data_IF_340556302158
#
_entry.id   IF_340556302158
#
_cell.length_a   1.000
_cell.length_b   1.000
_cell.length_c   1.000
_cell.angle_alpha   90.00
_cell.angle_beta   90.00
_cell.angle_gamma   90.00
#
_symmetry.space_group_name_H-M   'P 1'
#
loop_
_entity.id
_entity.type
_entity.pdbx_description
1 polymer ?
#
# COMPACT_ATOMS: atom_id res chain seq x y z
N UNK A 1 43.69 3.66 30.67
CA UNK A 1 42.99 4.41 30.51
C UNK A 1 42.17 3.92 29.92
N UNK A 2 41.01 2.93 30.41
CA UNK A 2 39.93 2.62 29.76
C UNK A 2 38.82 3.98 29.59
N UNK A 3 38.93 4.19 28.10
CA UNK A 3 38.06 5.36 27.75
C UNK A 3 36.52 4.63 27.94
N UNK A 4 35.81 4.49 28.71
CA UNK A 4 34.33 3.99 28.87
C UNK A 4 33.76 5.07 28.43
N UNK A 5 33.55 4.01 27.02
CA UNK A 5 32.14 4.75 26.03
C UNK A 5 30.59 5.06 27.00
N UNK A 6 30.48 6.49 26.89
CA UNK A 6 29.11 6.94 27.40
C UNK A 6 28.28 5.73 26.67
N UNK A 7 27.69 4.92 27.47
CA UNK A 7 26.43 4.14 26.72
C UNK A 7 25.21 5.24 26.02
N UNK A 8 25.11 5.20 25.08
CA UNK A 8 23.69 5.87 24.31
C UNK A 8 22.58 5.30 25.00
N UNK A 9 21.83 6.48 25.84
CA UNK A 9 20.41 5.92 26.59
C UNK A 9 19.73 5.46 25.48
N UNK A 10 19.11 4.23 25.45
CA UNK A 10 17.89 4.15 24.34
C UNK A 10 16.88 4.95 24.42
N UNK A 11 16.54 5.31 23.54
CA UNK A 11 14.95 5.62 23.28
C UNK A 11 13.91 5.03 23.87
N UNK A 12 12.70 5.57 24.78
CA UNK A 12 11.54 5.30 25.00
C UNK A 12 11.17 3.88 23.70
N UNK A 13 11.17 4.26 22.21
CA UNK A 13 10.93 3.72 21.46
C UNK A 13 11.70 2.33 21.59
N UNK A 14 12.80 2.43 21.54
CA UNK A 14 14.11 1.37 21.17
C UNK A 14 13.96 0.44 22.64
N UNK A 15 13.18 1.23 23.96
CA UNK A 15 13.71 0.27 25.04
C UNK A 15 12.00 -0.69 25.50
N UNK A 16 11.16 0.22 24.45
CA UNK A 16 10.05 -0.73 24.04
C UNK A 16 9.99 -2.15 22.95
N UNK A 17 10.87 -2.19 22.21
CA UNK A 17 11.39 -2.86 21.12
C UNK A 17 12.16 -4.28 21.30
N UNK A 18 11.69 -5.20 20.53
CA UNK A 18 12.15 -6.21 21.02
C UNK A 18 13.61 -6.14 19.99
N UNK A 19 14.69 -6.25 20.63
CA UNK A 19 15.85 -5.88 19.72
C UNK A 19 16.17 -7.13 18.75
N UNK A 20 15.45 -8.63 19.28
CA UNK A 20 15.85 -9.87 18.51
C UNK A 20 14.62 -9.91 17.58
N UNK A 21 13.97 -9.18 17.70
CA UNK A 21 12.60 -8.74 16.43
C UNK A 21 12.86 -7.74 15.88
N UNK A 22 14.20 -7.34 15.55
CA UNK A 22 14.61 -6.01 14.02
C UNK A 22 14.06 -7.01 12.98
N UNK A 23 13.25 -6.23 12.50
CA UNK A 23 12.27 -6.82 11.10
C UNK A 23 11.94 -8.12 11.02
N UNK A 24 11.91 -8.75 11.82
CA UNK A 24 10.79 -9.83 12.00
C UNK A 24 9.26 -9.61 12.19
N UNK A 25 8.48 -10.25 11.39
CA UNK A 25 7.31 -9.86 11.47
C UNK A 25 6.60 -10.96 12.68
N UNK A 26 5.79 -9.75 13.21
CA UNK A 26 5.24 -10.42 14.48
C UNK A 26 4.47 -11.47 14.27
N UNK A 27 3.33 -11.13 12.99
CA UNK A 27 2.60 -12.58 12.24
C UNK A 27 2.17 -11.93 11.25
N UNK A 28 1.72 -13.28 9.76
CA UNK A 28 1.54 -12.91 8.38
C UNK A 28 -0.17 -13.04 8.22
N UNK A 29 -0.51 -11.85 8.62
CA UNK A 29 -1.82 -11.36 8.09
C UNK A 29 -2.31 -12.31 6.92
N UNK A 30 -1.48 -11.34 5.85
CA UNK A 30 -1.96 -11.76 4.65
C UNK A 30 -1.01 -12.40 3.26
N UNK A 31 -1.75 -13.22 3.06
CA UNK A 31 -0.78 -14.62 2.33
C UNK A 31 -1.21 -14.16 0.90
N UNK A 32 -0.46 -14.44 0.21
CA UNK A 32 -0.35 -14.48 -1.59
C UNK A 32 0.30 -15.88 -2.07
N UNK A 33 -0.38 -16.69 -2.34
CA UNK A 33 -0.08 -17.75 -3.38
C UNK A 33 1.55 -18.28 -3.65
N UNK A 34 1.38 -17.13 -4.42
CA UNK A 34 2.94 -16.81 -4.92
C UNK A 34 4.16 -17.07 -4.35
N UNK A 35 4.00 -16.06 -3.21
CA UNK A 35 5.71 -15.67 -2.32
C UNK A 35 5.14 -16.20 -0.86
N UNK A 36 4.36 -16.55 -0.40
CA UNK A 36 3.74 -16.99 0.94
C UNK A 36 3.24 -16.24 1.55
N UNK A 37 3.15 -14.30 1.23
CA UNK A 37 3.33 -13.48 1.59
C UNK A 37 3.17 -12.19 1.13
N UNK A 38 2.05 -10.99 1.85
CA UNK A 38 1.48 -10.50 1.25
C UNK A 38 1.76 -9.33 2.29
N UNK A 39 0.97 -9.06 3.25
CA UNK A 39 1.45 -8.41 4.62
C UNK A 39 1.21 -8.83 5.71
N UNK A 40 2.24 -7.66 6.84
CA UNK A 40 2.56 -8.36 7.85
C UNK A 40 1.90 -7.32 8.97
N UNK A 41 1.68 -8.23 10.46
CA UNK A 41 1.61 -6.81 11.79
C UNK A 41 3.63 -7.03 11.97
N UNK A 42 3.93 -5.87 12.11
CA UNK A 42 5.26 -5.19 12.30
C UNK A 42 5.71 -4.20 13.31
N UNK A 43 4.86 -4.84 15.13
CA UNK A 43 4.82 -3.59 15.86
C UNK A 43 6.80 -3.10 16.25
N UNK A 44 7.75 -3.90 15.87
CA UNK A 44 8.77 -3.39 16.24
C UNK A 44 9.49 -3.49 14.47
N UNK A 45 9.87 -1.77 14.29
CA UNK A 45 10.31 -1.58 12.90
C UNK A 45 11.14 -0.54 13.01
N UNK A 46 12.63 -0.88 12.87
CA UNK A 46 13.59 0.45 13.12
C UNK A 46 13.60 0.84 11.46
N UNK A 47 14.03 1.75 11.26
CA UNK A 47 14.15 2.82 9.85
C UNK A 47 15.74 2.33 10.10
N UNK A 48 15.55 2.09 8.66
CA UNK A 48 16.88 2.31 7.58
C UNK A 48 17.84 3.27 7.72
N UNK A 49 18.68 2.53 8.62
CA UNK A 49 20.22 3.00 8.57
C UNK A 49 21.62 2.62 8.94
N UNK A 50 22.75 3.20 7.78
CA UNK A 50 23.96 2.86 7.89
C UNK A 50 24.47 3.27 9.57
N UNK A 51 25.11 2.05 10.01
CA UNK A 51 25.74 2.02 11.30
C UNK A 51 25.15 1.63 12.62
N UNK A 52 24.60 0.49 12.83
CA UNK A 52 24.05 -0.67 13.85
C UNK A 52 22.77 -0.07 14.54
N UNK A 53 21.89 0.19 13.75
CA UNK A 53 20.67 0.67 14.37
C UNK A 53 19.88 -0.48 15.32
N UNK A 54 19.50 -0.07 16.36
CA UNK A 54 18.52 -0.61 17.38
C UNK A 54 17.09 -0.73 16.52
N UNK A 55 16.54 -2.25 17.00
CA UNK A 55 14.77 -1.83 16.74
C UNK A 55 13.67 -0.85 17.27
N UNK A 56 13.15 -0.47 16.94
CA UNK A 56 12.08 0.88 17.57
C UNK A 56 10.99 0.43 17.75
N UNK A 57 9.84 0.95 18.38
CA UNK A 57 8.30 0.67 17.85
C UNK A 57 8.79 1.71 16.99
N UNK A 58 7.52 1.78 15.55
CA UNK A 58 6.44 2.90 15.06
C UNK A 58 4.92 2.49 15.18
N UNK A 59 5.03 3.98 14.53
CA UNK A 59 3.32 3.61 14.32
C UNK A 59 2.79 3.23 13.00
N UNK A 60 3.73 2.73 12.41
CA UNK A 60 3.51 1.79 11.09
C UNK A 60 3.89 0.47 11.27
N UNK A 61 2.20 -0.08 11.82
CA UNK A 61 1.84 -1.57 11.99
C UNK A 61 1.75 -2.35 11.32
N UNK A 62 1.22 -2.01 10.08
CA UNK A 62 1.07 -2.93 8.71
C UNK A 62 1.63 -2.64 7.72
N UNK A 63 2.76 -3.82 7.32
CA UNK A 63 3.76 -3.60 5.98
C UNK A 63 3.12 -4.45 4.56
N UNK A 64 3.55 -4.03 3.62
CA UNK A 64 3.23 -4.64 2.26
C UNK A 64 4.38 -5.35 2.43
N UNK A 65 4.43 -6.52 2.20
CA UNK A 65 5.36 -7.77 1.93
C UNK A 65 5.85 -8.17 0.70
N UNK A 66 4.32 -9.33 -0.20
CA UNK A 66 4.28 -9.37 -1.63
C UNK A 66 5.01 -8.19 -3.05
N UNK A 67 5.97 -9.13 -3.20
CA UNK A 67 6.91 -8.41 -4.12
C UNK A 67 6.02 -7.29 -5.19
N UNK A 68 5.41 -8.02 -5.94
CA UNK A 68 4.99 -7.82 -7.09
C UNK A 68 3.56 -6.42 -7.06
N UNK A 69 3.29 -6.55 -5.42
CA UNK A 69 2.16 -5.39 -4.75
C UNK A 69 3.00 -4.31 -4.68
N UNK A 70 4.11 -4.86 -4.17
CA UNK A 70 5.34 -3.41 -3.42
C UNK A 70 5.75 -2.81 -5.06
N UNK A 71 6.31 -3.90 -6.03
CA UNK A 71 6.74 -3.00 -7.04
C UNK A 71 6.04 -2.45 -8.08
N UNK A 72 4.70 -2.73 -7.90
CA UNK A 72 3.07 -1.90 -8.77
C UNK A 72 2.98 -0.72 -7.92
N UNK A 73 2.95 -0.64 -6.41
CA UNK A 73 2.57 0.46 -5.64
C UNK A 73 3.55 1.34 -5.42
N UNK A 74 4.69 0.89 -5.79
CA UNK A 74 5.90 1.76 -6.15
C UNK A 74 6.03 2.67 -7.34
N UNK A 75 5.41 1.90 -8.48
CA UNK A 75 5.38 2.49 -9.56
C UNK A 75 4.25 3.55 -9.54
N UNK A 76 2.90 3.36 -8.85
CA UNK A 76 2.23 4.38 -9.20
C UNK A 76 2.96 5.28 -8.25
N UNK A 77 3.41 5.56 -7.27
CA UNK A 77 4.17 6.19 -6.09
C UNK A 77 5.00 6.97 -7.09
N UNK A 78 5.79 6.41 -7.60
CA UNK A 78 7.25 7.27 -8.49
C UNK A 78 6.30 8.12 -9.28
N UNK A 79 5.28 7.86 -10.16
CA UNK A 79 4.30 8.62 -10.93
C UNK A 79 3.60 9.62 -10.39
N UNK A 80 3.34 9.57 -8.88
CA UNK A 80 2.73 11.16 -8.57
C UNK A 80 1.61 10.79 -7.92
N UNK A 81 1.21 9.49 -7.77
CA UNK A 81 0.09 8.99 -6.89
C UNK A 81 -0.05 9.50 -5.83
N UNK A 82 0.55 9.58 -4.87
CA UNK A 82 0.31 9.72 -3.57
C UNK A 82 0.12 11.86 -3.64
N UNK A 83 0.98 12.65 -4.27
CA UNK A 83 0.84 14.43 -4.59
C UNK A 83 -0.57 14.26 -5.18
N UNK A 84 -1.14 13.47 -5.96
CA UNK A 84 -2.61 13.33 -6.55
C UNK A 84 -3.72 13.04 -5.42
N UNK A 85 -3.42 12.01 -4.85
CA UNK A 85 -4.93 11.26 -4.07
C UNK A 85 -4.43 12.03 -2.92
N UNK A 86 -3.69 13.63 -2.51
CA UNK A 86 -3.33 14.12 -1.68
C UNK A 86 -4.48 15.36 -2.07
N UNK A 87 -4.11 15.92 -3.15
CA UNK A 87 -5.25 16.66 -3.64
C UNK A 87 -6.70 16.59 -3.96
N UNK A 88 -7.01 15.21 -4.22
CA UNK A 88 -7.85 14.77 -4.18
C UNK A 88 -8.40 14.75 -2.72
N UNK A 89 -7.83 13.77 -1.63
CA UNK A 89 -8.13 14.46 -0.88
C UNK A 89 -8.54 15.93 -0.03
N UNK A 90 -7.91 16.48 -0.25
CA UNK A 90 -7.97 18.23 0.06
C UNK A 90 -9.13 18.62 -0.66
N UNK A 91 -9.08 18.34 -1.59
CA UNK A 91 -10.82 18.99 -2.25
C UNK A 91 -12.27 18.11 -2.83
N UNK A 92 -11.86 16.69 -2.12
CA UNK A 92 -13.07 16.19 -2.29
C UNK A 92 -13.69 15.92 -0.38
N UNK A 93 -14.54 16.39 0.27
CA UNK A 93 -14.75 16.05 1.26
C UNK A 93 -15.24 14.92 1.77
N UNK A 94 -16.16 14.44 0.52
CA UNK A 94 -16.78 13.10 1.34
C UNK A 94 -15.33 11.87 0.91
N UNK A 95 -14.44 12.09 0.12
CA UNK A 95 -12.97 11.01 0.07
C UNK A 95 -12.69 11.51 1.45
N UNK A 96 -11.99 12.55 1.76
CA UNK A 96 -11.68 13.09 3.14
C UNK A 96 -12.21 12.31 4.13
N UNK A 97 -13.43 12.72 4.67
CA UNK A 97 -14.24 11.97 5.65
C UNK A 97 -13.89 10.25 5.94
N UNK A 98 -13.96 9.46 4.62
CA UNK A 98 -14.16 8.15 4.95
C UNK A 98 -12.85 7.89 4.86
N UNK A 99 -11.38 8.56 4.12
CA UNK A 99 -10.05 8.62 4.69
C UNK A 99 -9.65 8.13 6.21
N UNK A 100 -10.24 9.96 6.68
CA UNK A 100 -10.12 9.62 8.21
C UNK A 100 -11.04 8.75 8.89
N UNK A 101 -11.70 8.40 8.21
CA UNK A 101 -12.76 7.48 9.17
C UNK A 101 -12.17 6.01 9.14
N UNK A 102 -11.43 5.93 8.37
CA UNK A 102 -10.27 4.78 8.43
C UNK A 102 -9.26 4.77 8.96
N UNK A 103 -8.71 5.50 9.78
CA UNK A 103 -8.13 5.79 10.79
C UNK A 103 -8.89 4.70 12.60
N UNK A 104 -9.80 4.96 12.81
CA UNK A 104 -10.24 4.51 13.51
C UNK A 104 -10.08 2.58 13.20
N UNK A 105 -10.41 2.52 11.76
CA UNK A 105 -10.55 1.05 11.68
C UNK A 105 -9.07 0.55 11.87
N UNK A 106 -8.04 1.40 11.43
CA UNK A 106 -7.13 0.81 11.92
C UNK A 106 -6.60 0.76 13.50
N UNK A 107 -6.70 1.92 13.99
CA UNK A 107 -6.74 1.71 15.66
C UNK A 107 -7.42 0.75 16.26
N UNK A 108 -8.43 -0.20 15.59
CA UNK A 108 -9.65 -1.09 16.36
C UNK A 108 -9.11 -2.20 15.89
N UNK A 109 -8.30 -2.31 14.81
CA UNK A 109 -7.79 -3.47 14.39
C UNK A 109 -6.15 -3.72 15.40
N UNK A 110 -5.45 -3.00 15.23
CA UNK A 110 -4.06 -2.34 16.02
C UNK A 110 -4.32 -3.06 17.31
N UNK A 111 -5.77 -2.29 17.93
CA UNK A 111 -5.81 -3.07 19.50
C UNK A 111 -6.02 -4.32 19.26
N UNK A 112 -6.83 -4.69 18.81
CA UNK A 112 -6.94 -6.17 18.82
C UNK A 112 -5.76 -7.44 18.58
N UNK A 113 -4.95 -6.83 17.82
CA UNK A 113 -3.40 -7.94 17.19
C UNK A 113 -2.46 -7.46 18.59
N UNK A 114 -2.40 -6.45 19.37
CA UNK A 114 -1.69 -6.20 20.17
C UNK A 114 -1.66 -6.88 21.21
N UNK A 115 -0.71 -6.97 22.18
CA UNK A 115 -0.75 -7.51 23.51
C UNK A 115 -1.21 -5.98 24.35
N UNK A 116 -1.71 -6.15 25.58
CA UNK A 116 -2.21 -5.13 26.43
C UNK A 116 -1.12 -4.07 26.72
N UNK A 117 -0.25 -4.74 26.90
CA UNK A 117 1.62 -3.62 26.86
C UNK A 117 1.87 -3.04 25.85
N UNK A 118 1.82 -3.72 24.90
CA UNK A 118 1.97 -3.36 23.61
C UNK A 118 1.14 -2.00 22.88
N UNK A 119 -0.39 -2.28 23.24
CA UNK A 119 -1.29 -1.50 22.94
C UNK A 119 -1.46 -0.10 24.16
N UNK A 120 -0.73 -0.35 25.02
CA UNK A 120 -0.87 0.87 25.84
C UNK A 120 0.59 1.69 25.66
N UNK A 121 1.36 1.15 25.14
CA UNK A 121 2.70 2.01 24.34
C UNK A 121 1.63 2.47 23.16
N UNK A 122 1.52 1.86 22.74
CA UNK A 122 1.24 2.48 20.75
C UNK A 122 0.46 3.65 20.62
N UNK A 123 -0.77 3.51 21.97
CA UNK A 123 -1.72 4.53 22.23
C UNK A 123 -1.50 5.93 22.34
N UNK A 124 -0.39 5.41 23.56
CA UNK A 124 0.27 6.64 24.66
C UNK A 124 1.12 7.65 23.73
N UNK A 125 1.60 6.76 22.42
CA UNK A 125 2.90 7.43 21.53
C UNK A 125 2.44 7.99 20.41
N UNK A 126 1.35 7.22 19.96
CA UNK A 126 0.79 7.42 18.39
C UNK A 126 -0.70 7.88 18.52
N UNK A 127 -1.76 7.50 19.37
CA UNK A 127 -2.91 7.70 19.22
C UNK A 127 -3.64 8.81 20.13
N UNK A 128 -3.86 8.68 21.71
CA UNK A 128 -3.81 9.68 22.69
C UNK A 128 -3.37 10.81 22.63
N UNK A 129 -2.36 11.10 21.78
CA UNK A 129 -1.38 12.20 22.01
C UNK A 129 -2.07 13.78 21.80
N UNK A 130 -2.19 14.98 22.33
CA UNK A 130 -2.82 15.85 21.85
C UNK A 130 -2.49 16.93 20.36
N UNK A 131 -2.99 16.78 19.45
CA UNK A 131 -2.39 17.40 18.57
C UNK A 131 -1.78 18.19 18.75
N UNK A 132 -1.45 19.46 19.47
CA UNK A 132 -1.11 20.45 19.83
C UNK A 132 0.58 20.06 20.07
N UNK A 133 0.57 19.21 20.73
CA UNK A 133 2.12 18.40 20.95
C UNK A 133 2.56 18.15 19.59
N UNK A 134 2.27 18.53 18.93
CA UNK A 134 2.48 17.50 17.27
C UNK A 134 2.65 15.93 17.25
N UNK A 135 1.87 15.49 18.49
CA UNK A 135 2.25 13.90 18.81
C UNK A 135 1.09 13.12 18.26
N UNK A 136 0.12 13.61 17.83
CA UNK A 136 -1.27 12.60 17.44
C UNK A 136 -0.86 12.40 15.89
N UNK A 137 -0.71 10.52 15.96
CA UNK A 137 -0.29 10.42 14.75
C UNK A 137 -1.43 9.51 14.43
N UNK A 138 -2.47 9.93 12.96
CA UNK A 138 -3.32 9.15 12.99
C UNK A 138 -2.96 7.72 11.86
N UNK A 139 -3.62 7.11 12.10
CA UNK A 139 -3.42 5.71 11.46
C UNK A 139 -2.05 5.04 11.03
N UNK A 140 -2.15 4.32 10.04
CA UNK A 140 -1.33 3.34 9.48
C UNK A 140 0.01 4.78 9.41
N UNK A 141 0.88 4.74 8.63
CA UNK A 141 2.16 5.61 8.78
C UNK A 141 3.24 6.94 9.07
N UNK A 142 2.03 6.72 10.37
CA UNK A 142 2.13 8.36 11.71
C UNK A 142 2.14 9.41 10.62
N UNK A 143 1.01 9.73 10.14
CA UNK A 143 0.91 10.69 9.62
C UNK A 143 0.63 12.44 10.39
N UNK A 144 1.24 13.74 10.05
CA UNK A 144 0.44 14.69 10.76
C UNK A 144 -0.41 15.18 11.28
N UNK A 145 -1.07 15.31 9.75
CA UNK A 145 -3.01 15.78 10.14
C UNK A 145 -3.72 14.17 9.73
N UNK A 146 -4.90 14.10 10.10
CA UNK A 146 -5.98 13.07 10.19
C UNK A 146 -6.09 13.03 8.24
N UNK A 147 -6.08 14.06 7.31
CA UNK A 147 -6.14 13.68 6.04
C UNK A 147 -5.19 13.70 5.06
N UNK A 148 -3.67 13.55 6.08
CA UNK A 148 -2.35 13.79 4.61
C UNK A 148 -2.61 11.63 4.95
N UNK A 149 -1.61 12.05 3.37
CA UNK A 149 -1.58 10.61 3.07
C UNK A 149 0.37 10.44 2.90
N UNK A 150 0.82 9.60 3.53
CA UNK A 150 2.19 9.50 3.41
C UNK A 150 2.59 8.49 2.41
N UNK A 151 2.49 6.81 2.57
CA UNK A 151 2.46 6.32 1.11
C UNK A 151 1.32 5.34 0.76
N UNK A 152 1.24 5.05 -0.61
CA UNK A 152 0.29 3.86 -0.29
C UNK A 152 0.66 2.41 0.19
N UNK A 153 2.18 2.03 -0.05
CA UNK A 153 2.22 0.98 0.64
C UNK A 153 1.75 0.71 2.12
N UNK A 154 1.34 1.25 2.79
CA UNK A 154 0.92 1.69 4.36
C UNK A 154 -0.42 1.54 3.79
N UNK A 155 -1.57 2.26 3.25
CA UNK A 155 -2.76 1.97 3.02
C UNK A 155 -3.20 1.33 2.24
N UNK A 156 -2.35 -0.18 1.51
CA UNK A 156 -2.50 -1.13 0.82
C UNK A 156 -2.20 -2.22 1.82
N UNK A 157 -1.03 -1.96 2.90
CA UNK A 157 -0.61 -3.15 3.94
C UNK A 157 -1.89 -2.59 4.59
N UNK A 158 -2.57 -1.83 5.30
CA UNK A 158 -3.71 -1.54 6.08
C UNK A 158 -5.26 -2.61 5.57
N UNK A 159 -5.05 -1.91 4.31
CA UNK A 159 -6.37 -3.38 3.98
C UNK A 159 -6.39 -4.74 3.95
N UNK A 160 -5.23 -5.37 3.29
CA UNK A 160 -4.92 -6.79 3.28
C UNK A 160 -4.66 -7.16 4.78
N UNK A 161 -4.22 -6.19 5.34
CA UNK A 161 -4.05 -6.73 7.04
C UNK A 161 -5.64 -7.13 7.48
N UNK A 162 -7.14 -6.50 6.70
CA UNK A 162 -7.97 -6.43 7.32
C UNK A 162 -8.23 -5.38 7.87
N UNK A 163 -7.63 -4.17 8.17
CA UNK A 163 -8.20 -3.06 8.52
C UNK A 163 -8.93 -2.29 7.15
N UNK A 164 -10.08 -1.91 6.47
CA UNK A 164 -10.33 -1.57 5.57
C UNK A 164 -9.79 -0.01 5.18
N UNK A 165 -9.03 0.37 4.02
CA UNK A 165 -8.97 1.92 3.92
C UNK A 165 -9.40 2.03 2.64
N UNK A 166 -10.53 2.80 2.04
CA UNK A 166 -10.80 3.10 1.17
C UNK A 166 -9.99 3.49 -0.17
N UNK A 167 -9.15 4.24 0.71
CA UNK A 167 -7.84 4.58 -0.92
C UNK A 167 -6.95 3.31 -1.12
N UNK A 168 -6.83 2.52 0.04
CA UNK A 168 -5.65 0.73 0.28
C UNK A 168 -6.83 -0.01 -0.89
N UNK A 169 -8.03 -0.29 -0.71
CA UNK A 169 -8.80 -0.72 -1.13
C UNK A 169 -8.63 -0.45 -2.72
N UNK A 170 -9.10 0.88 -2.76
CA UNK A 170 -9.53 1.28 -4.47
C UNK A 170 -8.07 1.24 -5.03
N UNK A 171 -6.62 1.15 -4.63
CA UNK A 171 -5.18 0.80 -5.09
C UNK A 171 -5.55 -0.65 -5.71
N UNK A 172 -6.00 -1.45 -4.59
CA UNK A 172 -5.73 -2.97 -5.06
C UNK A 172 -7.07 -3.14 -6.09
N UNK A 173 -8.11 -2.44 -5.97
CA UNK A 173 -9.12 -2.61 -7.04
C UNK A 173 -9.00 -2.44 -8.49
N UNK A 174 -8.18 -0.97 -8.64
CA UNK A 174 -6.90 -0.50 -9.85
C UNK A 174 -6.73 -1.31 -10.44
N UNK A 175 -5.25 -2.27 -9.83
CA UNK A 175 -4.28 -3.16 -9.97
C UNK A 175 -4.64 -4.01 -10.62
N UNK A 176 -5.88 -4.84 -10.17
CA UNK A 176 -7.12 -6.09 -10.46
C UNK A 176 -7.31 -5.65 -12.15
N UNK A 177 -8.28 -4.29 -11.79
CA UNK A 177 -9.01 -3.40 -13.31
C UNK A 177 -7.20 -3.10 -14.35
N UNK A 178 -6.27 -3.01 -13.86
CA UNK A 178 -5.64 -2.75 -15.14
C UNK A 178 -5.07 -4.07 -15.87
N UNK A 179 -5.16 -5.46 -14.78
CA UNK A 179 -4.84 -6.65 -15.31
C UNK A 179 -5.76 -6.92 -16.35
N UNK A 180 -7.29 -6.75 -16.05
CA UNK A 180 -8.26 -6.72 -17.08
C UNK A 180 -8.12 -6.37 -18.41
N UNK A 181 -7.66 -4.96 -18.67
CA UNK A 181 -6.83 -4.22 -19.55
C UNK A 181 -6.01 -5.43 -20.43
N UNK A 182 -5.20 -5.73 -19.71
CA UNK A 182 -4.24 -6.57 -20.35
C UNK A 182 -4.18 -7.21 -20.22
N UNK A 183 -5.94 -8.08 -20.39
CA UNK A 183 -6.22 -9.43 -21.18
C UNK A 183 -7.07 -8.70 -22.46
N UNK A 184 -8.04 -7.55 -21.97
CA UNK A 184 -8.45 -7.31 -23.37
C UNK A 184 -7.14 -7.22 -24.55
N UNK A 185 -6.00 -6.11 -23.55
CA UNK A 185 -5.33 -6.09 -25.31
C UNK A 185 -4.48 -7.22 -25.71
N UNK A 186 -4.32 -8.37 -24.87
CA UNK A 186 -3.76 -9.38 -25.12
C UNK A 186 -4.38 -10.00 -26.39
N UNK A 187 -5.74 -10.30 -25.96
CA UNK A 187 -6.87 -10.98 -26.83
C UNK A 187 -7.79 -9.90 -27.10
N UNK A 188 -7.33 -8.76 -27.97
CA UNK A 188 -8.63 -8.61 -29.16
C UNK A 188 -9.31 -9.27 -29.44
N UNK A 189 -10.96 -8.97 -29.09
CA UNK A 189 -11.51 -9.95 -29.81
C UNK A 189 -11.76 -9.55 -31.05
N UNK A 190 -12.00 -11.33 -31.64
CA UNK A 190 -11.61 -11.24 -32.80
C UNK A 190 -12.64 -10.72 -33.53
N UNK A 191 -12.98 -9.80 -33.99
CA UNK A 191 -13.79 -9.19 -34.72
C UNK A 191 -14.17 -10.28 -35.84
N UNK A 192 -15.75 -10.50 -35.71
CA UNK A 192 -16.24 -11.07 -37.35
C UNK A 192 -15.69 -10.74 -38.51
N UNK A 193 -15.09 -11.95 -39.50
CA UNK A 193 -14.19 -11.34 -40.25
C UNK A 193 -14.63 -10.31 -40.96
N UNK A 194 -13.14 -9.53 -41.57
CA UNK A 194 -14.70 -8.06 -42.64
C UNK A 194 -14.37 -8.86 -44.15
N UNK A 195 -14.71 -8.69 -44.46
CA UNK A 195 -15.30 -9.12 -46.30
C UNK A 195 -14.07 -8.89 -46.65
N UNK A 196 -13.91 -9.45 -47.46
CA UNK A 196 -12.24 -9.08 -48.28
C UNK A 196 -12.89 -8.08 -49.40
N UNK A 197 -12.16 -6.79 -49.20
CA UNK A 197 -12.14 -5.93 -50.49
C UNK A 197 -11.13 -4.71 -49.60
N UNK A 198 -9.95 -4.34 -49.57
CA UNK A 198 -9.23 -3.51 -50.01
C UNK A 198 -7.83 -3.23 -49.42
N UNK A 199 -7.12 -2.46 -50.18
CA UNK A 199 -5.65 -2.58 -50.15
C UNK A 199 -4.78 -1.46 -49.21
N UNK A 200 -3.52 -2.35 -48.63
CA UNK A 200 -2.92 -1.37 -48.45
C UNK A 200 -2.71 0.17 -47.75
N UNK A 201 -2.14 0.36 -46.55
CA UNK A 201 -0.83 1.59 -46.16
C UNK A 201 -0.53 1.57 -45.15
N UNK A 202 0.81 1.29 -44.57
CA UNK A 202 1.96 1.91 -44.09
C UNK A 202 2.68 1.75 -42.47
N UNK A 203 3.47 1.23 -42.56
CA UNK A 203 4.05 0.68 -41.17
C UNK A 203 4.65 2.62 -40.95
N UNK A 204 4.00 2.77 -39.37
CA UNK A 204 4.88 3.69 -38.77
C UNK A 204 5.17 3.25 -37.20
N UNK A 205 6.18 3.16 -37.23
CA UNK A 205 7.22 2.74 -36.01
C UNK A 205 6.86 4.17 -34.83
N UNK A 206 5.46 3.87 -34.45
CA UNK A 206 5.43 4.72 -32.75
C UNK A 206 5.12 3.53 -32.04
N UNK A 207 5.69 3.98 -30.88
CA UNK A 207 5.49 2.62 -29.50
C UNK A 207 4.27 3.00 -29.00
N UNK A 208 4.02 2.00 -28.78
CA UNK A 208 2.20 2.21 -28.95
C UNK A 208 1.39 3.01 -27.92
N UNK A 209 0.75 3.93 -28.08
CA UNK A 209 0.04 4.67 -27.47
C UNK A 209 -0.72 3.85 -26.76
N UNK A 210 -1.13 2.37 -26.36
CA UNK A 210 -1.81 1.83 -25.39
C UNK A 210 -1.01 1.46 -23.82
N UNK A 211 0.36 1.29 -24.29
CA UNK A 211 1.29 1.79 -22.72
C UNK A 211 1.19 2.53 -22.34
N UNK A 212 1.10 4.14 -22.24
CA UNK A 212 0.90 5.29 -21.39
C UNK A 212 -0.30 5.26 -21.21
N UNK A 213 -1.56 4.54 -21.21
CA UNK A 213 -2.37 4.53 -20.50
C UNK A 213 -2.43 3.53 -19.25
N UNK A 214 -1.71 3.08 -19.18
CA UNK A 214 -1.03 2.28 -17.96
C UNK A 214 -0.56 3.24 -16.84
N UNK A 215 -0.17 4.18 -17.00
CA UNK A 215 0.72 5.67 -16.64
C UNK A 215 -0.27 6.57 -16.15
N UNK A 216 -1.70 6.53 -16.29
CA UNK A 216 -2.30 7.82 -16.36
C UNK A 216 -2.55 7.98 -15.21
N UNK A 217 -2.05 9.06 -14.45
CA UNK A 217 -2.43 9.59 -12.98
C UNK A 217 -3.42 10.18 -13.10
N UNK A 218 -4.41 10.80 -13.95
CA UNK A 218 -5.29 11.19 -14.02
C UNK A 218 -6.92 10.01 -13.76
N UNK A 219 -6.37 9.34 -14.95
CA UNK A 219 -7.24 8.21 -14.97
C UNK A 219 -7.69 7.23 -13.43
N UNK A 220 -6.11 7.39 -12.69
CA UNK A 220 -6.66 6.46 -11.57
C UNK A 220 -6.97 7.17 -10.53
N UNK A 221 -6.56 8.30 -10.44
CA UNK A 221 -7.26 9.56 -9.30
C UNK A 221 -8.61 9.41 -9.60
N UNK A 222 -9.49 9.41 -10.95
CA UNK A 222 -10.72 9.40 -11.13
C UNK A 222 -10.96 7.95 -10.89
N UNK A 223 -10.45 6.70 -10.96
CA UNK A 223 -11.01 5.46 -10.38
C UNK A 223 -10.84 5.54 -8.89
N UNK A 224 -10.08 6.01 -8.22
CA UNK A 224 -9.97 5.84 -6.73
C UNK A 224 -10.90 6.96 -5.99
N UNK A 225 -11.70 7.89 -6.83
CA UNK A 225 -12.47 8.88 -6.21
C UNK A 225 -13.89 7.74 -6.80
N UNK A 226 -13.95 7.43 -7.93
CA UNK A 226 -15.19 6.62 -7.56
C UNK A 226 -15.20 5.48 -6.99
N UNK A 227 -14.48 4.88 -6.55
CA UNK A 227 -14.53 3.48 -5.96
C UNK A 227 -14.78 4.21 -4.30
N UNK A 228 -14.21 5.78 -3.81
CA UNK A 228 -14.01 5.53 -2.71
C UNK A 228 -15.51 6.54 -2.09
N UNK A 229 -16.38 6.65 -3.65
CA UNK A 229 -17.46 7.19 -3.20
C UNK A 229 -18.94 6.18 -3.23
N UNK A 230 -18.38 5.16 -3.81
CA UNK A 230 -19.73 3.93 -3.77
C UNK A 230 -19.94 3.65 -2.68
N UNK A 231 -21.48 3.51 -2.63
CA UNK A 231 -21.96 3.97 -0.82
C UNK A 231 -21.54 2.74 -0.55
N UNK A 232 -21.47 1.78 0.72
CA UNK A 232 -21.60 0.86 1.70
C UNK A 232 -22.57 0.28 1.43
N UNK A 233 -23.82 0.37 0.82
CA UNK A 233 -25.64 0.04 0.40
C UNK A 233 -25.26 -0.75 -1.22
N UNK A 234 -24.43 -0.25 -1.96
CA UNK A 234 -23.82 -0.11 -3.26
C UNK A 234 -22.66 -1.64 -3.25
N UNK A 235 -22.41 -1.81 -2.04
CA UNK A 235 -21.56 -2.67 -1.51
C UNK A 235 -21.87 -4.52 -0.98
N UNK A 236 -22.63 -3.92 0.17
CA UNK A 236 -23.58 -5.00 0.50
C UNK A 236 -22.45 -5.24 1.50
N UNK A 237 -22.67 -4.72 3.20
CA UNK A 237 -21.38 -4.88 3.85
C UNK A 237 -20.22 -4.26 2.90
N UNK A 238 -19.28 -4.21 3.72
CA UNK A 238 -17.69 -3.79 2.98
C UNK A 238 -16.80 -4.79 2.31
N UNK A 239 -17.08 -4.48 1.20
CA UNK A 239 -16.23 -5.31 -0.03
C UNK A 239 -15.25 -6.65 0.66
N UNK A 240 -15.76 -7.75 -0.22
CA UNK A 240 -14.96 -9.07 -0.06
C UNK A 240 -13.95 -8.55 0.16
N UNK A 241 -13.35 -8.65 1.38
CA UNK A 241 -11.67 -8.43 1.43
C UNK A 241 -10.94 -8.72 0.35
N UNK A 242 -9.88 -7.56 -0.75
CA UNK A 242 -9.73 -8.22 -1.78
C UNK A 242 -8.57 -9.44 -1.37
N UNK A 243 -8.37 -10.37 -2.04
CA UNK A 243 -7.66 -11.53 -1.71
C UNK A 243 -6.11 -11.34 -2.45
N UNK A 244 -5.47 -11.58 -1.58
CA UNK A 244 -3.89 -10.74 -1.77
C UNK A 244 -3.58 -11.85 -2.97
N UNK A 245 -3.88 -13.00 -3.14
CA UNK A 245 -3.45 -13.92 -4.20
C UNK A 245 -3.63 -13.15 -5.68
N UNK A 246 -4.68 -12.76 -5.92
CA UNK A 246 -6.02 -12.20 -7.16
C UNK A 246 -5.32 -11.34 -7.25
N UNK A 247 -4.94 -9.87 -6.07
CA UNK A 247 -3.93 -8.93 -6.41
C UNK A 247 -2.61 -8.91 -6.53
N UNK A 248 -1.79 -10.22 -6.44
CA UNK A 248 -0.55 -10.27 -6.79
C UNK A 248 -0.38 -10.91 -8.05
N UNK A 249 -1.44 -12.17 -8.48
CA UNK A 249 -1.61 -12.23 -9.73
C UNK A 249 -1.90 -11.03 -10.93
N UNK A 250 -2.60 -10.35 -10.42
CA UNK A 250 -2.61 -9.16 -11.37
C UNK A 250 -1.96 -8.23 -11.32
N UNK A 251 -1.03 -7.74 -10.56
CA UNK A 251 -0.08 -6.90 -10.40
C UNK A 251 1.26 -7.57 -11.03
N UNK A 252 1.55 -8.89 -11.07
CA UNK A 252 2.73 -9.86 -11.86
C UNK A 252 2.14 -9.35 -13.35
N UNK A 253 0.93 -9.66 -13.83
CA UNK A 253 0.36 -9.98 -15.29
C UNK A 253 0.86 -7.91 -15.90
N UNK A 254 0.22 -7.29 -14.49
CA UNK A 254 0.37 -5.89 -15.39
C UNK A 254 1.74 -5.56 -15.32
N UNK A 255 2.64 -5.63 -14.35
CA UNK A 255 4.33 -5.71 -14.73
C UNK A 255 4.82 -6.47 -15.68
N UNK A 256 4.15 -7.78 -16.01
CA UNK A 256 4.75 -8.35 -17.19
C UNK A 256 4.87 -7.51 -18.83
N UNK A 257 3.69 -6.73 -18.53
CA UNK A 257 2.87 -6.33 -20.19
C UNK A 257 4.06 -5.31 -20.43
N UNK A 258 3.97 -4.29 -18.88
CA UNK A 258 4.94 -3.27 -19.08
C UNK A 258 6.19 -3.41 -19.49
N UNK A 259 7.17 -4.68 -18.42
CA UNK A 259 8.65 -4.78 -18.64
C UNK A 259 8.84 -5.83 -19.69
N UNK A 260 8.19 -6.47 -20.26
CA UNK A 260 8.16 -7.55 -21.25
C UNK A 260 8.38 -8.86 -20.67
N UNK A 261 8.58 -8.32 -19.14
CA UNK A 261 9.44 -10.07 -18.50
C UNK A 261 8.60 -9.79 -17.18
N UNK A 262 8.22 -11.12 -16.29
CA UNK A 262 8.14 -11.19 -14.72
C UNK A 262 8.82 -10.66 -13.74
N UNK A 263 8.56 -9.72 -13.13
CA UNK A 263 9.19 -9.18 -11.88
C UNK A 263 10.01 -9.88 -11.06
N UNK A 264 11.29 -9.84 -10.51
CA UNK A 264 11.70 -10.58 -9.79
C UNK A 264 11.10 -11.58 -8.38
N UNK A 265 10.74 -12.52 -8.42
CA UNK A 265 9.72 -13.33 -6.92
C UNK A 265 10.62 -12.61 -5.78
N UNK A 266 11.87 -12.35 -5.89
CA UNK A 266 12.64 -11.95 -5.01
C UNK A 266 13.49 -10.90 -5.06
N UNK A 267 13.01 -9.48 -4.31
CA UNK A 267 14.28 -8.30 -4.12
C UNK A 267 14.09 -8.78 -2.41
N UNK A 268 15.51 -8.57 -1.37
CA UNK A 268 15.30 -9.08 -0.45
C UNK A 268 14.44 -7.72 0.04
N UNK A 269 13.78 -8.30 0.53
CA UNK A 269 12.58 -7.13 1.21
C UNK A 269 13.05 -6.43 2.37
N UNK A 270 13.48 -4.83 2.50
CA UNK A 270 13.71 -4.68 3.28
C UNK A 270 12.20 -4.35 4.08
N UNK A 271 11.63 -5.17 5.24
CA UNK A 271 10.48 -3.84 6.14
C UNK A 271 11.22 -2.65 6.48
N UNK A 272 10.90 -1.74 5.21
CA UNK A 272 11.15 -0.28 5.51
C UNK A 272 11.66 0.53 6.70
#
# INVERSE_FOLDING_TARGET
MLISGTASKQSPFEAAACQESYRVADVELATCELHGGAAVLCSTAGKVGRNGRSAAVGATLFWLTCPYLNTMVARLERQGAVSALQRLVDGNARVAARHVASHARYEAHARALLSDERWTFFDAHFVSLPESAGGRKYGNAAVGHAKDLKCLHALVAQSLCGAPNPIGDAVLHYIIHLSKKVEELQHPARDPAPDKDEKAAEEDNAAPASVNSFDDISAFVVFVEGWTLQTEDEHGTLPVAVDASGACSAACKVLTFLEGRPPRHRKKHRIN
#
